data_IF_488082759636
#
_entry.id   IF_488082759636
#
_cell.length_a   1.000
_cell.length_b   1.000
_cell.length_c   1.000
_cell.angle_alpha   90.00
_cell.angle_beta   90.00
_cell.angle_gamma   90.00
#
_symmetry.space_group_name_H-M   'P 1'
#
loop_
_entity.id
_entity.type
_entity.pdbx_description
1 polymer ?
#
# COMPACT_ATOMS: atom_id res chain seq x y z
N UNK A 1 -6.89 -1.20 12.12
CA UNK A 1 -5.47 -2.07 12.51
C UNK A 1 -4.80 -1.30 13.65
N UNK A 2 -3.73 -1.84 14.47
CA UNK A 2 -3.25 -1.59 15.36
C UNK A 2 -1.89 -1.58 14.28
N UNK A 3 -0.55 -0.61 15.00
CA UNK A 3 0.51 -1.01 14.71
C UNK A 3 0.92 -2.41 15.09
N UNK A 4 1.02 -2.68 16.07
CA UNK A 4 1.03 -3.85 17.07
C UNK A 4 0.68 -5.23 16.04
N UNK A 5 -0.72 -4.93 15.31
CA UNK A 5 -1.09 -5.82 14.70
C UNK A 5 -0.33 -6.85 13.51
N UNK A 6 0.11 -5.25 12.74
CA UNK A 6 1.07 -5.12 11.63
C UNK A 6 2.42 -5.83 12.45
N UNK A 7 2.80 -5.17 13.17
CA UNK A 7 3.93 -6.11 13.61
C UNK A 7 4.40 -7.54 13.85
N UNK A 8 2.74 -8.09 14.12
CA UNK A 8 2.41 -9.91 14.45
C UNK A 8 2.48 -10.14 13.10
N UNK A 9 1.81 -9.33 12.01
CA UNK A 9 1.37 -9.88 10.69
C UNK A 9 3.03 -10.37 10.03
N UNK A 10 3.61 -9.41 9.74
CA UNK A 10 5.10 -9.19 8.95
C UNK A 10 5.83 -10.42 9.36
N UNK A 11 6.03 -11.50 10.37
CA UNK A 11 7.35 -12.32 9.87
C UNK A 11 5.86 -13.47 9.68
N UNK A 12 5.03 -13.66 9.67
CA UNK A 12 4.62 -14.55 8.73
C UNK A 12 3.91 -14.16 7.08
N UNK A 13 4.73 -13.68 6.94
CA UNK A 13 4.06 -13.58 5.22
C UNK A 13 5.56 -14.06 4.35
N UNK A 14 5.23 -14.51 3.54
CA UNK A 14 5.59 -15.40 2.84
C UNK A 14 7.27 -13.88 2.12
N UNK A 15 8.02 -15.53 1.77
CA UNK A 15 9.41 -14.37 1.05
C UNK A 15 8.67 -12.92 -0.35
N UNK A 16 7.70 -13.73 -0.78
CA UNK A 16 6.94 -12.68 -2.10
C UNK A 16 6.51 -11.36 -1.64
N UNK A 17 5.58 -11.47 -0.74
CA UNK A 17 4.73 -10.85 0.24
C UNK A 17 5.17 -9.68 0.98
N UNK A 18 6.46 -10.46 1.66
CA UNK A 18 7.60 -9.42 2.60
C UNK A 18 8.78 -8.35 1.56
N UNK A 19 8.50 -9.12 0.59
CA UNK A 19 9.69 -7.77 -0.55
C UNK A 19 8.68 -7.08 -1.45
N UNK A 20 7.56 -7.16 -1.77
CA UNK A 20 6.57 -6.45 -1.71
C UNK A 20 6.60 -5.39 -1.05
N UNK A 21 5.68 -5.47 0.42
CA UNK A 21 5.89 -4.33 1.51
C UNK A 21 7.21 -3.72 1.56
N UNK A 22 8.46 -4.62 1.79
CA UNK A 22 9.62 -3.46 1.62
C UNK A 22 9.85 -2.85 0.40
N UNK A 23 8.98 -3.26 -0.56
CA UNK A 23 9.30 -2.26 -1.97
C UNK A 23 8.34 -0.90 -1.88
N UNK A 24 6.95 -1.18 -1.25
CA UNK A 24 6.18 -0.09 -0.95
C UNK A 24 6.98 1.19 0.10
N UNK A 25 7.35 0.25 1.02
CA UNK A 25 8.06 0.98 2.53
C UNK A 25 8.82 1.87 1.52
N UNK A 26 9.76 1.17 0.85
CA UNK A 26 10.98 2.38 0.28
C UNK A 26 10.18 3.35 -0.72
N UNK A 27 9.41 2.79 -1.26
CA UNK A 27 8.64 3.76 -2.75
C UNK A 27 8.09 4.94 -1.62
N UNK A 28 7.48 4.71 -0.21
CA UNK A 28 6.91 5.99 0.66
C UNK A 28 8.13 6.83 0.79
N UNK A 29 9.49 5.93 1.56
CA UNK A 29 10.26 6.90 1.90
C UNK A 29 10.97 7.78 0.93
N UNK A 30 11.27 7.40 -0.41
CA UNK A 30 11.56 8.59 -1.87
C UNK A 30 11.04 9.34 -1.52
N UNK A 31 9.62 9.27 -1.41
CA UNK A 31 8.46 10.41 -1.39
C UNK A 31 8.80 11.04 -0.46
N UNK A 32 9.54 11.09 0.63
CA UNK A 32 9.15 11.81 1.74
C UNK A 32 10.11 12.94 1.47
N UNK A 33 10.63 13.92 0.64
CA UNK A 33 11.15 15.12 0.68
C UNK A 33 10.21 15.51 -0.42
N UNK A 34 8.93 15.11 -0.62
CA UNK A 34 7.73 15.77 -1.14
C UNK A 34 6.72 16.48 -0.24
N UNK A 35 6.38 17.83 0.01
CA UNK A 35 5.97 18.51 1.46
C UNK A 35 4.16 17.92 1.50
N UNK A 36 4.06 17.73 0.14
CA UNK A 36 2.55 17.65 0.14
C UNK A 36 2.23 16.28 0.50
N UNK A 37 3.13 15.07 0.13
CA UNK A 37 3.30 13.78 0.20
C UNK A 37 2.26 13.20 1.31
N UNK A 38 3.01 13.52 3.21
CA UNK A 38 2.19 13.20 3.76
C UNK A 38 1.01 13.25 4.36
N UNK A 39 0.75 14.27 3.80
CA UNK A 39 -0.83 15.49 4.03
C UNK A 39 -1.55 14.25 2.73
N UNK A 40 -1.37 14.17 1.50
CA UNK A 40 -2.03 13.10 0.55
C UNK A 40 -1.96 11.69 0.81
N UNK A 41 -0.92 10.89 1.29
CA UNK A 41 -1.06 9.76 1.99
C UNK A 41 -1.81 10.01 2.94
N UNK A 42 -2.32 10.42 4.23
CA UNK A 42 -2.55 10.36 5.65
C UNK A 42 -4.32 10.45 4.66
N UNK A 43 -4.59 11.35 4.02
CA UNK A 43 -6.06 11.91 3.31
C UNK A 43 -6.68 10.39 2.53
N UNK A 44 -5.64 9.45 2.16
CA UNK A 44 -5.66 8.08 1.28
C UNK A 44 -5.68 7.28 2.12
N UNK A 45 -4.92 7.04 3.49
CA UNK A 45 -4.87 6.06 4.09
C UNK A 45 -6.75 6.84 4.99
N UNK A 46 -6.99 7.58 5.44
CA UNK A 46 -8.14 7.90 6.55
C UNK A 46 -9.47 7.89 5.27
N UNK A 47 -9.42 8.17 4.13
CA UNK A 47 -10.74 8.00 3.19
C UNK A 47 -11.47 6.95 3.03
N UNK A 48 -13.07 7.14 4.05
CA UNK A 48 -13.61 6.42 4.66
C UNK A 48 -14.92 6.13 3.13
N UNK A 49 -14.58 6.73 2.20
CA UNK A 49 -15.90 6.98 0.85
C UNK A 49 -15.49 6.18 0.33
N UNK A 50 -16.30 5.17 -0.19
CA UNK A 50 -16.36 3.66 -0.68
C UNK A 50 -16.24 3.94 -2.28
N UNK A 51 -16.73 5.00 -2.40
CA UNK A 51 -16.87 5.33 -3.73
C UNK A 51 -15.47 6.23 -4.38
N UNK A 52 -14.30 6.33 -3.77
CA UNK A 52 -13.50 6.90 -4.33
C UNK A 52 -12.56 5.96 -3.79
N UNK A 53 -12.35 4.54 -3.52
CA UNK A 53 -11.71 3.42 -3.80
C UNK A 53 -11.28 2.72 -5.20
N UNK A 54 -10.38 2.43 -5.73
CA UNK A 54 -10.15 1.89 -6.78
C UNK A 54 -10.24 0.22 -6.21
N UNK A 55 -11.31 -0.21 -7.40
CA UNK A 55 -11.16 -1.86 -7.43
C UNK A 55 -9.87 -2.52 -7.17
N UNK A 56 -9.80 -3.81 -6.91
CA UNK A 56 -8.36 -4.20 -7.23
C UNK A 56 -7.90 -4.28 -8.62
N UNK A 57 -8.61 -4.93 -9.61
CA UNK A 57 -8.92 -4.65 -10.94
C UNK A 57 -8.60 -3.32 -11.78
N UNK A 58 -9.18 -2.27 -11.10
CA UNK A 58 -8.63 -1.25 -11.53
C UNK A 58 -7.64 -0.74 -11.03
N UNK A 59 -6.61 -1.03 -9.46
CA UNK A 59 -5.18 -0.83 -9.13
C UNK A 59 -4.90 -1.57 -10.24
N UNK A 60 -4.87 -2.50 -10.36
CA UNK A 60 -4.14 -3.27 -11.31
C UNK A 60 -3.77 -3.19 -12.72
N UNK A 61 -4.98 -2.75 -13.15
CA UNK A 61 -4.51 -2.10 -14.60
C UNK A 61 -3.91 -0.51 -14.73
N UNK A 62 -4.22 0.34 -13.44
CA UNK A 62 -3.29 1.37 -13.29
C UNK A 62 -1.61 1.37 -13.22
N UNK A 63 -1.44 -0.11 -12.15
CA UNK A 63 -0.14 -0.15 -11.97
C UNK A 63 0.48 -0.58 -13.22
N UNK A 64 -0.04 -1.36 -13.92
CA UNK A 64 0.45 -2.16 -15.27
C UNK A 64 0.72 -3.64 -14.97
N UNK A 65 0.12 -4.13 -13.59
CA UNK A 65 0.14 -5.65 -12.95
C UNK A 65 -0.77 -6.13 -13.84
N UNK A 66 -0.28 -7.39 -14.02
CA UNK A 66 -0.76 -8.86 -14.83
C UNK A 66 -2.17 -9.17 -13.36
N UNK A 67 -3.32 -8.95 -13.48
CA UNK A 67 -3.78 -10.01 -12.42
C UNK A 67 -2.97 -11.20 -11.46
N UNK A 68 -3.10 -11.12 -10.75
CA UNK A 68 -2.67 -12.19 -9.93
C UNK A 68 -3.44 -13.31 -10.25
N UNK A 69 -2.48 -14.31 -10.99
CA UNK A 69 -3.59 -15.77 -10.35
C UNK A 69 -3.26 -16.32 -9.76
N UNK A 70 -4.62 -16.51 -9.19
CA UNK A 70 -5.05 -17.11 -7.65
C UNK A 70 -4.11 -18.68 -7.78
#
# INVERSE_FOLDING_TARGET
MSFDAIQQEVPNLETKELKELIGCAMSVLQRREDPDFPARMTRLIDDKTPGRWLTLDEAEKRLGIAPSAE
#
